data_IF_100976837618
#
_entry.id   IF_100976837618
#
_cell.length_a   1.000
_cell.length_b   1.000
_cell.length_c   1.000
_cell.angle_alpha   90.00
_cell.angle_beta   90.00
_cell.angle_gamma   90.00
#
_symmetry.space_group_name_H-M   'P 1'
#
loop_
_entity.id
_entity.type
_entity.pdbx_description
1 polymer ?
#
# COMPACT_ATOMS: atom_id res chain seq x y z
N UNK A 1 36.04 -10.43 4.47
CA UNK A 1 35.98 -10.76 3.50
C UNK A 1 35.41 -9.79 2.49
N UNK A 2 35.19 -9.91 1.49
CA UNK A 2 34.51 -9.19 0.03
C UNK A 2 34.34 -10.14 -0.55
N UNK A 3 32.60 -10.33 -1.49
CA UNK A 3 32.60 -11.44 -2.40
C UNK A 3 31.39 -10.47 -2.75
N UNK A 4 31.90 -10.02 -4.35
CA UNK A 4 31.19 -9.71 -5.58
C UNK A 4 30.15 -9.22 -6.38
N UNK A 5 29.79 -8.26 -6.93
CA UNK A 5 29.00 -8.14 -7.54
C UNK A 5 28.40 -9.56 -8.93
N UNK A 6 27.03 -9.26 -8.56
CA UNK A 6 26.46 -9.93 -9.97
C UNK A 6 25.94 -9.18 -10.60
N UNK A 7 25.03 -9.25 -12.17
CA UNK A 7 24.82 -8.32 -12.68
C UNK A 7 23.68 -8.47 -13.68
N UNK A 8 23.24 -7.42 -13.54
CA UNK A 8 21.47 -7.12 -14.29
C UNK A 8 21.14 -8.42 -15.53
N UNK A 9 19.58 -8.66 -15.02
CA UNK A 9 19.11 -9.34 -16.63
C UNK A 9 17.81 -8.42 -16.55
N UNK A 10 17.70 -7.39 -18.08
CA UNK A 10 16.41 -6.59 -18.57
C UNK A 10 15.39 -7.64 -19.77
N UNK A 11 14.40 -6.93 -20.34
CA UNK A 11 14.14 -8.15 -20.62
C UNK A 11 12.80 -9.06 -20.11
N UNK A 12 11.57 -8.95 -20.11
CA UNK A 12 10.91 -8.99 -21.20
C UNK A 12 8.97 -8.43 -21.24
N UNK A 13 8.66 -7.54 -21.38
CA UNK A 13 7.08 -7.06 -21.20
C UNK A 13 6.71 -6.56 -22.74
N UNK A 14 7.15 -6.87 -23.53
CA UNK A 14 6.69 -6.17 -24.99
C UNK A 14 5.49 -7.19 -25.49
N UNK A 15 5.07 -8.51 -24.66
CA UNK A 15 4.38 -9.46 -25.36
C UNK A 15 3.03 -9.47 -25.03
N UNK A 16 2.29 -8.45 -24.51
CA UNK A 16 1.19 -8.14 -24.20
C UNK A 16 0.34 -7.40 -24.99
N UNK A 17 1.29 -6.35 -25.96
CA UNK A 17 0.53 -5.09 -26.83
C UNK A 17 -0.20 -5.72 -28.25
N UNK A 18 0.55 -6.79 -28.96
CA UNK A 18 0.45 -6.97 -30.47
C UNK A 18 -0.66 -8.10 -30.23
N UNK A 19 -1.51 -8.11 -29.14
CA UNK A 19 -2.93 -8.91 -29.09
C UNK A 19 -4.05 -8.53 -29.13
N UNK A 20 -4.12 -7.21 -29.14
CA UNK A 20 -5.61 -6.07 -28.68
C UNK A 20 -5.90 -5.30 -30.12
N UNK A 21 -4.46 -4.99 -31.22
CA UNK A 21 -5.20 -4.33 -32.60
C UNK A 21 -5.64 -5.44 -33.67
N UNK A 22 -6.00 -6.91 -33.45
CA UNK A 22 -6.42 -7.14 -34.80
C UNK A 22 -7.66 -8.11 -34.64
N UNK A 23 -8.95 -7.55 -34.31
CA UNK A 23 -9.87 -7.65 -35.65
C UNK A 23 -11.11 -6.84 -35.28
N UNK A 24 -11.08 -6.30 -36.46
CA UNK A 24 -12.16 -5.34 -36.71
C UNK A 24 -12.85 -5.76 -37.69
N UNK A 25 -14.34 -5.38 -37.96
CA UNK A 25 -15.59 -5.98 -38.40
C UNK A 25 -16.32 -6.76 -38.34
N UNK A 26 -17.46 -7.10 -37.96
CA UNK A 26 -18.57 -7.11 -38.32
C UNK A 26 -19.99 -6.62 -38.06
N UNK A 27 -21.01 -6.56 -38.99
CA UNK A 27 -22.19 -6.29 -38.86
C UNK A 27 -22.80 -7.50 -38.02
N UNK A 28 -23.70 -7.07 -37.00
CA UNK A 28 -24.49 -7.99 -36.47
C UNK A 28 -26.18 -7.30 -35.46
N UNK A 29 -26.75 -6.98 -35.78
CA UNK A 29 -27.86 -6.25 -35.75
C UNK A 29 -28.46 -7.51 -34.64
N UNK A 30 -28.93 -6.78 -33.63
CA UNK A 30 -29.84 -7.59 -32.64
C UNK A 30 -30.65 -7.22 -31.09
N UNK A 31 -32.13 -6.61 -31.22
CA UNK A 31 -31.78 -6.16 -30.13
C UNK A 31 -32.42 -6.83 -28.53
N UNK A 32 -32.65 -5.88 -27.82
CA UNK A 32 -32.92 -6.74 -26.06
C UNK A 32 -34.22 -5.86 -25.80
N UNK A 33 -35.48 -6.00 -25.92
CA UNK A 33 -36.53 -5.49 -25.06
C UNK A 33 -36.89 -5.75 -23.71
N UNK A 34 -37.21 -4.61 -23.47
CA UNK A 34 -37.93 -4.65 -21.93
C UNK A 34 -37.43 -4.78 -20.95
N UNK A 35 -37.70 -3.98 -19.58
CA UNK A 35 -38.34 -4.34 -18.64
C UNK A 35 -38.58 -2.74 -17.84
N UNK A 36 -40.22 -2.84 -17.58
CA UNK A 36 -40.76 -2.04 -16.40
C UNK A 36 -40.41 -0.97 -15.60
N UNK A 37 -41.06 -0.09 -16.11
CA UNK A 37 -41.59 1.01 -15.42
C UNK A 37 -42.16 0.95 -13.83
N UNK A 38 -42.49 2.11 -13.38
CA UNK A 38 -43.23 2.45 -11.88
C UNK A 38 -42.28 2.78 -10.90
N UNK A 39 -41.65 4.28 -11.35
CA UNK A 39 -43.00 5.06 -9.59
C UNK A 39 -42.78 6.26 -9.95
N UNK A 40 -43.54 7.13 -10.71
CA UNK A 40 -43.55 8.54 -10.68
C UNK A 40 -44.60 8.52 -9.48
N UNK A 41 -44.20 9.90 -8.35
CA UNK A 41 -44.79 10.06 -7.23
C UNK A 41 -45.66 11.53 -7.88
N UNK A 42 -46.73 11.87 -7.69
CA UNK A 42 -47.66 12.94 -8.20
C UNK A 42 -46.88 14.33 -6.96
N UNK A 43 -46.43 15.40 -7.49
CA UNK A 43 -46.63 16.63 -7.33
C UNK A 43 -47.35 17.54 -7.93
N UNK A 44 -48.39 18.63 -7.41
CA UNK A 44 -49.08 19.97 -8.37
C UNK A 44 -48.22 20.48 -8.24
N UNK A 45 -48.80 21.83 -9.52
CA UNK A 45 -48.49 23.37 -9.36
C UNK A 45 -47.17 23.50 -9.85
N UNK A 46 -47.52 24.46 -10.95
CA UNK A 46 -48.10 25.64 -11.48
C UNK A 46 -48.24 26.71 -12.63
N UNK A 47 -48.97 26.73 -12.88
CA UNK A 47 -49.28 27.91 -13.59
C UNK A 47 -48.93 28.76 -15.03
N UNK A 48 -49.16 29.13 -16.04
CA UNK A 48 -49.17 29.84 -16.93
C UNK A 48 -47.94 29.15 -18.26
N UNK A 49 -48.35 30.12 -19.47
CA UNK A 49 -49.43 30.82 -20.23
C UNK A 49 -50.23 29.91 -21.25
N UNK A 50 -51.77 30.28 -21.92
CA UNK A 50 -52.09 31.52 -21.97
C UNK A 50 -51.75 32.28 -23.00
N UNK A 51 -52.85 32.25 -24.04
CA UNK A 51 -52.59 32.99 -25.67
C UNK A 51 -52.58 32.09 -26.47
N UNK A 52 -53.12 32.37 -27.80
CA UNK A 52 -54.48 32.63 -28.54
C UNK A 52 -54.87 32.17 -29.97
N UNK A 53 -56.24 32.70 -30.09
CA UNK A 53 -56.78 32.65 -31.39
C UNK A 53 -57.40 31.44 -31.92
N UNK A 54 -58.58 32.01 -32.27
CA UNK A 54 -59.56 30.92 -33.59
C UNK A 54 -59.53 31.28 -34.54
N UNK A 55 -60.24 30.40 -35.22
CA UNK A 55 -61.50 30.59 -36.10
C UNK A 55 -62.24 29.22 -36.27
N UNK A 56 -63.92 29.35 -35.93
CA UNK A 56 -64.66 29.64 -36.80
C UNK A 56 -65.22 28.47 -38.64
N UNK A 57 -65.54 27.89 -37.59
CA UNK A 57 -66.74 26.86 -38.53
C UNK A 57 -67.91 27.70 -38.81
N UNK A 58 -68.12 27.43 -40.49
CA UNK A 58 -69.91 27.10 -40.61
C UNK A 58 -70.32 26.07 -41.73
N UNK A 59 -71.33 25.51 -41.44
CA UNK A 59 -71.73 24.46 -42.41
C UNK A 59 -72.55 24.76 -43.80
N UNK A 60 -72.92 23.65 -44.57
CA UNK A 60 -73.87 23.80 -45.30
C UNK A 60 -74.46 22.25 -45.54
N UNK A 61 -75.64 22.24 -46.16
CA UNK A 61 -76.81 21.60 -45.91
C UNK A 61 -77.31 20.42 -46.93
N UNK A 62 -78.39 20.54 -45.93
CA UNK A 62 -79.80 19.73 -46.94
C UNK A 62 -79.53 18.57 -47.79
N UNK A 63 -80.38 17.24 -47.47
CA UNK A 63 -80.95 16.25 -47.36
C UNK A 63 -82.03 16.91 -48.54
N UNK A 64 -82.41 16.73 -49.58
CA UNK A 64 -83.84 16.62 -50.34
C UNK A 64 -84.38 15.63 -51.06
N UNK A 65 -85.07 14.93 -50.90
CA UNK A 65 -86.05 13.38 -51.45
C UNK A 65 -87.12 13.96 -51.87
N UNK A 66 -87.66 14.28 -52.60
CA UNK A 66 -88.92 14.42 -53.40
C UNK A 66 -89.19 13.38 -54.88
N UNK A 67 -90.12 13.25 -54.54
CA UNK A 67 -90.92 12.23 -55.07
C UNK A 67 -92.24 12.37 -55.96
N UNK A 68 -92.65 11.89 -57.43
CA UNK A 68 -94.47 11.89 -57.83
C UNK A 68 -94.08 12.67 -59.34
N UNK A 69 -94.30 12.15 -60.10
CA UNK A 69 -95.28 12.05 -61.02
C UNK A 69 -95.50 13.01 -62.13
N UNK A 70 -95.79 13.41 -63.39
CA UNK A 70 -96.68 13.20 -64.33
C UNK A 70 -96.90 13.50 -65.72
N UNK A 71 -97.37 12.52 -66.39
CA UNK A 71 -98.26 12.68 -67.86
C UNK A 71 -97.66 13.62 -69.46
N UNK A 72 -97.58 12.82 -70.26
CA UNK A 72 -98.04 13.03 -71.69
C UNK A 72 -97.07 14.08 -72.29
N UNK A 73 -96.87 14.50 -73.52
CA UNK A 73 -97.87 14.20 -74.74
C UNK A 73 -96.99 13.61 -76.01
N UNK A 74 -97.52 12.82 -77.04
CA UNK A 74 -97.65 12.43 -78.03
C UNK A 74 -97.49 13.71 -79.29
N UNK A 75 -96.26 13.82 -79.85
CA UNK A 75 -96.31 15.04 -81.17
C UNK A 75 -97.25 13.59 -81.83
N UNK A 76 -98.17 14.64 -82.37
CA UNK A 76 -98.83 13.57 -83.96
C UNK A 76 -98.27 14.19 -84.81
N UNK A 77 -98.41 13.27 -86.08
CA UNK A 77 -98.11 14.20 -87.27
C UNK A 77 -99.18 14.86 -87.40
N UNK A 78 -99.20 15.76 -88.88
CA UNK A 78 -99.75 16.23 -89.85
C UNK A 78 -99.85 15.42 -91.13
N UNK A 79 -100.60 14.45 -91.33
CA UNK A 79 -100.56 13.83 -92.64
C UNK A 79 -101.24 15.65 -93.46
N UNK A 80 -100.52 15.98 -94.63
CA UNK A 80 -100.55 16.79 -95.51
C UNK A 80 -100.67 15.73 -97.22
N UNK A 81 -102.24 15.04 -97.42
CA UNK A 81 -102.03 14.77 -98.40
C UNK A 81 -102.96 16.40 -99.34
N UNK A 82 -102.74 16.63 -100.42
CA UNK A 82 -103.24 17.26 -101.49
C UNK A 82 -102.64 16.86 -102.87
N UNK A 83 -103.51 16.53 -103.91
CA UNK A 83 -102.99 15.78 -105.27
C UNK A 83 -102.50 17.35 -106.34
N UNK A 84 -101.81 17.10 -107.35
CA UNK A 84 -101.61 17.63 -108.22
C UNK A 84 -100.91 16.73 -109.32
N UNK A 85 -101.85 16.31 -110.60
CA UNK A 85 -102.53 17.40 -111.03
C UNK A 85 -101.46 17.07 -112.78
N UNK A 86 -101.97 16.16 -113.34
CA UNK A 86 -101.11 16.07 -115.08
C UNK A 86 -101.70 17.40 -115.27
N UNK A 87 -101.05 18.25 -116.12
CA UNK A 87 -101.51 19.36 -117.22
C UNK A 87 -99.94 19.43 -117.46
N UNK A 88 -99.87 19.20 -118.80
CA UNK A 88 -98.78 19.83 -120.16
C UNK A 88 -97.85 20.09 -119.37
N UNK A 89 -96.32 19.51 -120.08
CA UNK A 89 -95.15 20.47 -119.75
C UNK A 89 -94.66 21.49 -120.85
N UNK A 90 -94.52 22.59 -120.38
CA UNK A 90 -93.91 23.55 -121.67
C UNK A 90 -91.77 23.61 -121.65
N UNK A 91 -91.38 23.42 -122.67
CA UNK A 91 -89.81 23.33 -122.87
C UNK A 91 -89.10 24.17 -121.93
N UNK A 92 -89.51 25.52 -121.88
CA UNK A 92 -89.03 26.28 -121.13
C UNK A 92 -88.67 26.06 -119.45
N UNK A 93 -89.91 25.47 -119.18
CA UNK A 93 -90.10 25.44 -117.48
C UNK A 93 -89.32 24.28 -117.32
N UNK A 94 -88.83 23.21 -117.80
CA UNK A 94 -87.71 22.17 -118.21
C UNK A 94 -86.28 22.88 -117.59
N UNK A 95 -86.06 23.97 -118.44
CA UNK A 95 -84.25 24.45 -118.92
C UNK A 95 -84.32 25.12 -117.98
N UNK A 96 -85.14 26.32 -116.93
CA UNK A 96 -85.00 26.84 -116.06
C UNK A 96 -84.54 26.15 -114.63
N UNK A 97 -85.87 24.81 -114.91
CA UNK A 97 -85.67 23.46 -114.03
C UNK A 97 -84.39 22.93 -113.58
N UNK A 98 -83.93 22.57 -114.75
CA UNK A 98 -82.68 22.08 -114.87
C UNK A 98 -80.86 22.93 -114.51
N UNK A 99 -81.11 23.94 -114.90
CA UNK A 99 -80.33 25.08 -114.33
C UNK A 99 -80.21 25.00 -112.25
N UNK A 100 -81.73 24.90 -112.20
CA UNK A 100 -81.41 25.31 -110.77
C UNK A 100 -81.12 23.52 -109.99
N UNK A 101 -81.21 22.93 -110.89
CA UNK A 101 -80.85 21.24 -110.65
C UNK A 101 -79.66 21.19 -110.62
N UNK A 102 -79.01 21.98 -111.46
CA UNK A 102 -77.56 21.50 -111.43
C UNK A 102 -76.89 22.68 -110.31
N UNK A 103 -77.24 23.92 -110.40
CA UNK A 103 -77.24 25.10 -108.91
C UNK A 103 -77.29 24.18 -107.65
N UNK A 104 -78.37 23.21 -107.39
CA UNK A 104 -78.83 23.17 -106.21
C UNK A 104 -77.42 21.33 -105.91
N UNK A 105 -77.17 20.78 -107.19
CA UNK A 105 -76.42 20.00 -107.05
C UNK A 105 -75.14 20.20 -106.83
N UNK A 106 -74.52 21.59 -107.47
CA UNK A 106 -72.66 21.97 -107.21
C UNK A 106 -73.14 22.14 -106.18
N UNK A 107 -73.66 23.33 -105.50
CA UNK A 107 -74.05 23.76 -104.34
C UNK A 107 -74.04 22.51 -102.81
N UNK A 108 -74.80 21.03 -103.52
CA UNK A 108 -74.91 20.12 -102.43
C UNK A 108 -73.69 19.40 -102.17
N UNK A 109 -72.62 19.27 -103.66
CA UNK A 109 -71.32 18.79 -103.68
C UNK A 109 -70.08 19.76 -103.07
N UNK A 110 -70.65 20.97 -102.89
CA UNK A 110 -69.60 22.28 -102.31
C UNK A 110 -69.84 21.60 -100.72
N UNK A 111 -71.19 22.01 -100.36
CA UNK A 111 -71.67 21.45 -98.98
C UNK A 111 -70.85 20.24 -98.18
N UNK A 112 -71.23 19.15 -99.11
CA UNK A 112 -70.57 17.91 -98.92
C UNK A 112 -68.96 17.91 -98.54
N UNK A 113 -68.23 18.47 -99.42
CA UNK A 113 -66.90 18.17 -99.45
C UNK A 113 -66.34 19.47 -98.48
N UNK A 114 -67.25 20.38 -98.14
CA UNK A 114 -67.34 20.93 -96.33
C UNK A 114 -67.33 20.57 -95.09
N UNK A 115 -68.69 19.43 -95.16
CA UNK A 115 -68.91 18.53 -94.58
C UNK A 115 -67.55 17.73 -94.07
N UNK A 116 -67.27 16.82 -95.16
CA UNK A 116 -65.94 16.37 -95.14
C UNK A 116 -64.33 17.20 -94.75
N UNK A 117 -64.36 17.64 -94.94
CA UNK A 117 -63.36 18.57 -94.34
C UNK A 117 -63.87 19.19 -92.56
N UNK A 118 -64.77 19.33 -92.63
CA UNK A 118 -65.05 19.76 -90.80
C UNK A 118 -65.14 18.53 -90.48
N UNK A 119 -65.30 17.29 -90.80
CA UNK A 119 -65.67 15.83 -90.31
C UNK A 119 -63.92 15.21 -90.12
N UNK A 120 -63.26 14.97 -91.01
CA UNK A 120 -62.14 14.98 -90.99
C UNK A 120 -61.33 16.49 -89.79
N UNK A 121 -61.49 17.52 -89.65
CA UNK A 121 -61.26 17.84 -88.79
C UNK A 121 -61.29 17.64 -87.10
N UNK A 122 -62.30 17.66 -87.03
CA UNK A 122 -63.74 16.87 -85.57
C UNK A 122 -62.84 15.40 -85.43
N UNK A 123 -62.89 15.09 -86.17
CA UNK A 123 -61.73 13.63 -86.03
C UNK A 123 -60.07 13.44 -85.79
N UNK A 124 -59.59 14.63 -85.78
CA UNK A 124 -58.20 15.05 -85.67
C UNK A 124 -57.98 15.59 -84.29
N UNK A 125 -59.22 16.12 -83.76
CA UNK A 125 -59.56 17.36 -82.80
C UNK A 125 -59.65 16.36 -81.51
N UNK A 126 -60.48 15.27 -82.02
CA UNK A 126 -61.21 13.66 -81.32
C UNK A 126 -59.72 13.01 -80.64
N UNK A 127 -59.01 12.97 -81.50
CA UNK A 127 -57.54 12.17 -81.43
C UNK A 127 -56.67 13.19 -80.70
N UNK A 128 -56.65 13.80 -80.68
CA UNK A 128 -55.82 15.22 -79.97
C UNK A 128 -56.38 15.39 -78.34
N UNK A 129 -57.83 15.43 -78.71
CA UNK A 129 -57.92 15.25 -77.20
C UNK A 129 -57.84 13.84 -76.20
N UNK A 130 -57.97 13.02 -76.96
CA UNK A 130 -58.04 11.25 -76.56
C UNK A 130 -56.23 10.91 -76.16
N UNK A 131 -55.58 11.88 -76.52
CA UNK A 131 -53.82 12.06 -76.25
C UNK A 131 -54.01 12.98 -75.04
N UNK A 132 -54.43 14.29 -74.81
CA UNK A 132 -54.21 14.94 -73.66
C UNK A 132 -55.25 14.52 -72.31
N UNK A 133 -56.25 13.37 -73.15
CA UNK A 133 -56.39 12.81 -71.74
C UNK A 133 -56.05 11.96 -70.81
N UNK A 134 -55.13 10.84 -72.16
CA UNK A 134 -53.73 9.96 -71.81
C UNK A 134 -52.75 10.61 -70.61
N UNK A 135 -51.99 12.04 -70.91
CA UNK A 135 -50.98 12.79 -70.71
C UNK A 135 -51.64 13.31 -69.48
N UNK A 136 -52.69 13.63 -68.99
CA UNK A 136 -53.20 14.23 -67.82
C UNK A 136 -53.49 13.31 -66.95
N UNK A 137 -53.72 12.00 -67.33
CA UNK A 137 -53.84 10.59 -66.69
C UNK A 137 -52.48 10.51 -66.07
N UNK A 138 -51.40 10.65 -66.98
CA UNK A 138 -50.11 10.12 -66.31
C UNK A 138 -49.51 10.88 -65.59
N UNK A 139 -49.76 12.05 -65.76
CA UNK A 139 -49.65 14.00 -65.04
C UNK A 139 -50.15 13.60 -63.40
N UNK A 140 -51.33 13.22 -63.41
CA UNK A 140 -52.04 12.71 -62.34
C UNK A 140 -51.04 11.43 -61.45
N UNK A 141 -50.97 10.69 -62.01
CA UNK A 141 -50.64 9.84 -61.32
C UNK A 141 -48.85 10.00 -60.69
N UNK A 142 -48.22 10.60 -61.43
CA UNK A 142 -47.09 11.76 -61.01
C UNK A 142 -46.81 12.00 -59.94
N UNK A 143 -48.07 12.97 -59.89
CA UNK A 143 -48.43 14.11 -58.75
C UNK A 143 -48.66 13.20 -57.80
N UNK A 144 -49.77 11.94 -57.96
CA UNK A 144 -49.92 11.18 -56.82
C UNK A 144 -48.96 9.88 -56.09
N UNK A 145 -47.82 9.96 -56.99
CA UNK A 145 -46.26 9.57 -56.78
C UNK A 145 -45.66 10.74 -56.02
N UNK A 146 -45.26 12.00 -56.30
CA UNK A 146 -44.94 12.93 -55.72
C UNK A 146 -45.63 12.96 -54.49
N UNK A 147 -46.79 13.34 -54.03
CA UNK A 147 -47.22 13.65 -53.03
C UNK A 147 -47.43 12.07 -51.78
N UNK A 148 -47.36 11.36 -52.60
CA UNK A 148 -46.67 10.31 -51.39
C UNK A 148 -45.09 10.05 -51.35
N UNK A 149 -44.37 10.18 -51.95
CA UNK A 149 -42.83 10.64 -51.70
C UNK A 149 -42.78 11.36 -51.19
N UNK A 150 -43.48 12.79 -51.08
CA UNK A 150 -42.75 13.97 -50.18
C UNK A 150 -43.48 13.28 -48.70
N UNK A 151 -44.75 12.59 -48.32
CA UNK A 151 -44.95 12.47 -47.35
C UNK A 151 -44.23 11.28 -46.73
N UNK A 152 -43.16 10.14 -47.18
CA UNK A 152 -42.37 9.92 -46.88
C UNK A 152 -41.55 10.41 -46.14
N UNK A 153 -40.81 11.11 -47.05
CA UNK A 153 -39.78 12.19 -46.59
C UNK A 153 -39.63 12.89 -45.86
N UNK A 154 -41.24 13.42 -45.19
CA UNK A 154 -41.22 14.08 -44.19
C UNK A 154 -41.31 13.12 -42.98
N UNK A 155 -41.79 11.84 -43.03
CA UNK A 155 -41.60 10.87 -41.75
C UNK A 155 -40.68 10.40 -41.73
N UNK A 156 -39.50 10.28 -42.64
CA UNK A 156 -37.91 9.84 -42.55
C UNK A 156 -37.43 11.03 -41.54
N UNK A 157 -37.51 12.23 -42.17
CA UNK A 157 -36.67 13.73 -41.64
C UNK A 157 -37.44 13.72 -40.45
N UNK A 158 -38.81 13.31 -39.42
CA UNK A 158 -39.02 13.32 -38.62
C UNK A 158 -38.63 12.14 -37.79
N UNK A 159 -37.88 11.03 -38.26
CA UNK A 159 -37.73 10.25 -37.45
C UNK A 159 -36.23 10.38 -37.34
N UNK A 160 -35.50 10.82 -38.19
CA UNK A 160 -33.82 11.13 -38.16
C UNK A 160 -33.73 12.08 -37.25
N UNK A 161 -34.76 13.30 -37.17
CA UNK A 161 -35.04 14.21 -36.11
C UNK A 161 -34.73 13.56 -34.67
N UNK A 162 -35.93 12.66 -34.23
CA UNK A 162 -36.31 12.10 -32.94
C UNK A 162 -34.94 11.24 -32.77
N UNK A 163 -34.20 10.23 -33.67
CA UNK A 163 -33.09 9.48 -33.37
C UNK A 163 -31.93 10.65 -33.15
N UNK A 164 -31.80 11.64 -33.89
CA UNK A 164 -30.47 12.78 -33.31
C UNK A 164 -30.78 13.31 -32.02
N UNK A 165 -31.90 13.61 -31.49
CA UNK A 165 -32.41 14.41 -30.53
C UNK A 165 -31.81 13.16 -29.13
N UNK A 166 -32.37 11.71 -29.18
CA UNK A 166 -32.02 10.70 -28.25
C UNK A 166 -30.63 11.09 -28.16
N UNK A 167 -29.97 10.50 -29.73
CA UNK A 167 -28.33 10.52 -29.32
C UNK A 167 -27.71 11.21 -28.70
N UNK A 168 -28.30 12.34 -29.26
CA UNK A 168 -27.41 13.67 -28.28
C UNK A 168 -28.24 13.60 -26.61
N UNK A 169 -28.84 13.10 -26.82
CA UNK A 169 -29.38 13.53 -24.58
C UNK A 169 -28.36 12.01 -23.96
N UNK A 170 -28.13 11.27 -25.07
CA UNK A 170 -27.51 9.60 -24.12
C UNK A 170 -25.73 10.57 -24.38
N UNK A 171 -25.47 11.18 -25.40
CA UNK A 171 -24.07 11.33 -25.53
C UNK A 171 -23.64 12.72 -24.19
N UNK A 172 -24.72 13.56 -23.73
CA UNK A 172 -24.73 14.50 -23.28
C UNK A 172 -25.01 13.80 -21.71
N UNK A 173 -25.62 12.46 -21.49
CA UNK A 173 -25.48 11.75 -20.03
C UNK A 173 -24.22 11.37 -20.18
N UNK A 174 -23.30 10.56 -21.24
CA UNK A 174 -22.01 10.18 -21.19
C UNK A 174 -21.63 11.31 -20.43
N UNK A 175 -21.57 12.35 -21.30
CA UNK A 175 -20.30 13.28 -21.44
C UNK A 175 -20.45 13.78 -19.38
N UNK A 176 -21.49 13.92 -18.78
CA UNK A 176 -21.74 14.21 -17.61
C UNK A 176 -20.93 13.50 -16.75
N UNK A 177 -21.75 12.14 -16.89
CA UNK A 177 -20.55 10.85 -16.15
C UNK A 177 -18.96 10.88 -16.58
N UNK A 178 -18.30 10.76 -17.50
CA UNK A 178 -17.08 11.03 -17.73
C UNK A 178 -16.61 12.09 -17.06
N UNK A 179 -17.25 13.58 -17.35
CA UNK A 179 -16.98 14.92 -16.19
C UNK A 179 -16.77 14.57 -14.58
N UNK A 180 -17.96 14.07 -13.98
CA UNK A 180 -17.78 13.44 -12.89
C UNK A 180 -16.57 12.00 -12.48
N UNK A 181 -16.11 11.78 -13.51
CA UNK A 181 -15.67 10.34 -12.91
C UNK A 181 -14.42 11.21 -13.17
N UNK A 182 -13.89 12.28 -14.10
CA UNK A 182 -12.58 12.79 -14.10
C UNK A 182 -12.36 13.90 -12.69
N UNK A 183 -13.45 14.50 -12.56
CA UNK A 183 -13.50 15.22 -10.84
C UNK A 183 -12.92 14.50 -9.87
N UNK A 184 -13.71 13.01 -9.42
CA UNK A 184 -13.15 12.23 -8.62
C UNK A 184 -11.78 11.98 -8.89
N UNK A 185 -11.34 11.44 -10.04
CA UNK A 185 -9.99 10.93 -10.84
C UNK A 185 -8.82 12.12 -9.92
N UNK A 186 -9.00 13.18 -10.46
CA UNK A 186 -8.05 14.65 -10.08
C UNK A 186 -8.47 14.66 -8.25
N UNK A 187 -9.62 14.94 -8.33
CA UNK A 187 -9.33 14.94 -6.37
C UNK A 187 -8.52 13.68 -5.75
N UNK A 188 -8.90 12.09 -6.19
CA UNK A 188 -8.41 11.16 -5.27
C UNK A 188 -6.46 11.46 -5.65
N UNK A 189 -6.28 11.75 -6.79
CA UNK A 189 -4.35 11.87 -7.12
C UNK A 189 -4.26 13.40 -6.47
N UNK A 190 -4.77 14.25 -6.42
CA UNK A 190 -4.41 15.45 -4.91
C UNK A 190 -4.68 14.96 -3.79
N UNK A 191 -5.36 14.05 -3.47
CA UNK A 191 -5.03 13.71 -1.97
C UNK A 191 -3.81 12.77 -2.12
N UNK A 192 -3.50 11.99 -3.21
CA UNK A 192 -1.90 11.14 -3.07
C UNK A 192 -1.32 12.28 -3.22
N UNK A 193 -1.11 13.34 -3.92
CA UNK A 193 0.02 14.34 -3.71
C UNK A 193 0.35 14.87 -2.49
N UNK A 194 -1.05 15.40 -2.05
CA UNK A 194 -0.80 15.50 -0.47
C UNK A 194 -0.44 14.41 0.68
N UNK A 195 -0.70 12.91 0.70
CA UNK A 195 -0.04 12.34 1.26
C UNK A 195 1.23 12.25 0.99
N UNK A 196 1.88 11.82 -0.17
CA UNK A 196 3.14 12.17 -0.32
C UNK A 196 3.76 12.90 0.28
N UNK A 197 3.44 14.41 -0.20
CA UNK A 197 3.92 15.84 0.60
C UNK A 197 4.46 15.56 2.25
N UNK A 198 3.57 14.75 2.84
CA UNK A 198 3.12 14.71 4.58
C UNK A 198 4.93 13.40 4.79
N UNK A 199 4.36 12.68 3.71
CA UNK A 199 5.57 11.51 4.21
C UNK A 199 7.61 12.28 3.27
N UNK A 200 7.49 13.03 2.62
CA UNK A 200 8.56 13.10 2.07
C UNK A 200 9.15 14.57 2.54
N UNK A 201 8.33 15.69 3.20
CA UNK A 201 9.08 16.64 2.98
C UNK A 201 8.91 16.70 5.00
N UNK A 202 8.41 15.47 5.83
CA UNK A 202 8.64 15.40 7.23
C UNK A 202 9.59 14.62 7.17
N UNK A 203 10.84 14.98 8.41
CA UNK A 203 11.76 13.84 8.83
C UNK A 203 10.76 13.08 9.72
N UNK A 204 11.13 11.72 10.16
CA UNK A 204 10.78 10.48 10.37
C UNK A 204 9.80 10.87 11.96
N UNK A 205 10.29 11.88 12.81
CA UNK A 205 9.47 11.93 13.99
C UNK A 205 8.44 12.97 13.36
N UNK A 206 8.34 13.40 12.42
CA UNK A 206 6.96 14.22 12.03
C UNK A 206 6.18 13.97 11.18
N UNK A 207 6.46 12.93 10.80
CA UNK A 207 5.46 12.29 9.80
C UNK A 207 4.33 12.03 10.35
N UNK A 208 4.10 11.18 11.64
CA UNK A 208 3.04 11.29 12.46
C UNK A 208 2.03 12.51 12.35
N UNK A 209 2.26 13.42 12.83
CA UNK A 209 1.83 14.87 12.88
C UNK A 209 1.72 15.44 11.60
N UNK A 210 2.42 15.48 10.83
CA UNK A 210 1.83 15.70 9.57
C UNK A 210 1.13 14.70 8.52
N UNK A 211 0.39 13.60 8.76
CA UNK A 211 -0.41 13.00 8.47
C UNK A 211 -1.79 12.90 9.36
N UNK A 212 -1.34 13.21 10.85
CA UNK A 212 -2.71 14.19 11.59
C UNK A 212 -3.30 15.58 11.27
N UNK A 213 -2.15 16.14 10.95
CA UNK A 213 -3.09 17.26 10.08
C UNK A 213 -3.34 17.29 9.28
N UNK A 214 -2.74 16.49 8.57
CA UNK A 214 -3.72 16.04 7.27
C UNK A 214 -5.19 15.26 7.27
N UNK A 215 -4.98 14.79 8.06
CA UNK A 215 -6.58 14.19 8.24
C UNK A 215 -7.43 14.97 8.86
N UNK A 216 -7.23 15.87 9.91
CA UNK A 216 -8.11 16.89 10.16
C UNK A 216 -8.54 18.23 9.11
N UNK A 217 -7.47 18.05 8.10
CA UNK A 217 -7.89 18.87 6.64
C UNK A 217 -8.95 18.26 6.25
N UNK A 218 -8.48 16.94 5.85
CA UNK A 218 -9.94 16.13 5.03
C UNK A 218 -11.04 16.19 5.95
N UNK A 219 -11.58 16.57 7.02
CA UNK A 219 -12.42 16.34 8.14
C UNK A 219 -12.92 17.49 8.00
N UNK A 220 -11.96 19.01 7.21
CA UNK A 220 -12.60 20.20 6.93
C UNK A 220 -13.07 20.32 5.22
N UNK A 221 -12.80 19.48 4.83
CA UNK A 221 -13.27 19.20 3.28
C UNK A 221 -14.99 18.60 3.15
N UNK A 222 -15.07 17.85 3.82
CA UNK A 222 -15.53 16.15 4.16
C UNK A 222 -17.13 17.49 4.46
N UNK A 223 -17.04 18.79 4.92
CA UNK A 223 -18.87 18.96 4.95
C UNK A 223 -19.53 19.36 3.86
N UNK A 224 -18.73 19.29 2.44
CA UNK A 224 -19.43 19.34 1.16
C UNK A 224 -19.58 18.27 0.84
N UNK A 225 -20.88 17.54 0.93
CA UNK A 225 -21.36 16.72 0.29
C UNK A 225 -20.55 15.52 -0.09
N UNK A 226 -19.65 15.29 0.92
CA UNK A 226 -18.32 14.28 0.58
C UNK A 226 -19.52 13.05 0.71
N UNK A 227 -18.97 12.05 -0.32
CA UNK A 227 -19.23 10.50 0.06
C UNK A 227 -18.29 9.69 0.74
N UNK A 228 -19.06 8.79 1.28
CA UNK A 228 -18.37 7.65 2.29
C UNK A 228 -16.71 7.39 2.14
N UNK A 229 -16.06 7.20 0.62
CA UNK A 229 -14.96 6.55 0.40
C UNK A 229 -13.97 7.64 0.89
N UNK A 230 -14.19 8.95 0.85
CA UNK A 230 -13.59 10.17 1.67
C UNK A 230 -13.74 9.91 2.87
N UNK A 231 -14.57 9.48 3.55
CA UNK A 231 -14.31 9.21 5.38
C UNK A 231 -13.78 8.13 5.33
N UNK A 232 -13.73 7.19 5.08
CA UNK A 232 -13.09 5.93 5.08
C UNK A 232 -11.22 6.21 4.77
N UNK A 233 -10.96 6.97 3.55
CA UNK A 233 -9.77 7.38 3.03
C UNK A 233 -9.09 8.02 4.67
N UNK A 234 -10.22 9.10 5.04
CA UNK A 234 -9.35 10.04 6.27
C UNK A 234 -9.16 9.21 7.63
N UNK A 235 -10.40 7.93 7.92
CA UNK A 235 -10.28 6.68 8.74
C UNK A 235 -8.84 6.17 8.56
N UNK A 236 -8.29 6.01 7.80
CA UNK A 236 -7.29 4.79 7.08
C UNK A 236 -5.76 6.14 7.74
N UNK A 237 -6.04 7.28 6.82
CA UNK A 237 -5.14 8.23 7.72
C UNK A 237 -4.78 8.69 8.84
N UNK A 238 -5.61 8.72 9.79
CA UNK A 238 -6.05 8.44 11.35
C UNK A 238 -5.13 6.93 11.57
N UNK A 239 -5.75 6.76 11.26
CA UNK A 239 -4.57 4.87 11.67
C UNK A 239 -3.09 4.91 11.67
N UNK A 240 -3.17 4.95 10.57
CA UNK A 240 -1.85 5.07 9.88
C UNK A 240 -0.60 6.21 10.44
N UNK A 241 -1.32 7.41 11.01
CA UNK A 241 -0.43 8.48 11.71
C UNK A 241 -0.20 8.11 12.93
N UNK A 242 -1.16 7.24 13.53
CA UNK A 242 -1.20 6.47 15.03
C UNK A 242 -0.37 5.60 15.25
N UNK A 243 -0.19 4.92 14.55
CA UNK A 243 1.03 3.61 13.90
C UNK A 243 2.35 4.17 14.04
N UNK A 244 2.55 4.98 12.59
CA UNK A 244 3.81 5.61 13.05
C UNK A 244 3.87 6.79 14.17
N UNK A 245 3.41 7.56 14.72
CA UNK A 245 3.61 8.16 15.99
C UNK A 245 4.09 6.60 16.92
N UNK A 246 3.52 5.38 17.46
CA UNK A 246 4.16 4.82 18.01
C UNK A 246 5.33 3.91 18.05
N UNK A 247 5.59 3.54 15.88
CA UNK A 247 6.81 3.23 15.87
C UNK A 247 8.10 4.27 16.26
N UNK A 248 7.66 5.52 16.04
CA UNK A 248 8.72 6.72 16.22
C UNK A 248 8.85 6.35 17.69
N UNK A 249 7.89 6.44 18.56
CA UNK A 249 8.35 7.04 19.86
C UNK A 249 8.87 5.54 20.61
N UNK A 250 8.89 4.68 20.14
CA UNK A 250 9.30 3.00 20.29
C UNK A 250 11.13 2.67 19.20
N UNK A 251 11.17 3.70 18.41
CA UNK A 251 12.47 3.80 18.03
C UNK A 251 13.30 5.11 18.38
N UNK A 252 12.47 5.98 19.00
CA UNK A 252 13.49 6.86 19.94
C UNK A 252 13.81 6.37 21.15
N UNK A 253 12.64 5.63 22.00
CA UNK A 253 12.84 5.21 23.18
C UNK A 253 14.36 3.71 23.38
N UNK A 254 14.08 3.12 21.82
CA UNK A 254 15.13 1.99 21.40
C UNK A 254 16.53 2.67 21.83
N UNK A 255 16.54 3.60 20.56
CA UNK A 255 17.97 4.00 20.08
C UNK A 255 18.72 4.93 21.89
N UNK A 256 17.40 5.54 22.73
CA UNK A 256 17.89 6.18 24.15
C UNK A 256 18.25 5.09 24.42
N UNK A 257 17.68 3.41 24.79
CA UNK A 257 18.11 2.57 25.43
C UNK A 257 19.54 1.67 25.45
N UNK A 258 20.09 2.17 23.58
CA UNK A 258 20.81 1.37 22.86
C UNK A 258 22.62 2.85 23.54
N UNK A 259 21.94 3.97 23.63
CA UNK A 259 22.75 5.00 24.36
C UNK A 259 23.34 4.63 25.28
N UNK A 260 21.87 4.45 26.41
CA UNK A 260 22.39 4.25 27.80
C UNK A 260 23.42 2.92 28.11
N UNK A 261 22.96 1.95 27.43
CA UNK A 261 23.55 0.72 27.14
C UNK A 261 25.33 0.86 26.76
N UNK A 262 25.85 0.97 25.64
CA UNK A 262 26.89 1.69 25.71
C UNK A 262 27.50 2.57 26.17
N UNK A 263 26.91 3.91 26.72
CA UNK A 263 27.88 4.59 27.78
C UNK A 263 27.90 3.53 29.47
N UNK A 264 27.50 2.50 29.62
CA UNK A 264 27.37 1.12 31.23
C UNK A 264 28.77 0.71 30.20
N UNK A 265 28.67 0.02 29.29
CA UNK A 265 29.66 -0.99 28.48
C UNK A 265 30.85 0.00 29.06
N UNK A 266 30.77 1.12 27.97
CA UNK A 266 32.19 1.61 28.29
C UNK A 266 32.74 2.11 29.24
N UNK A 267 31.94 2.42 30.97
CA UNK A 267 32.32 2.36 32.05
C UNK A 267 32.54 0.92 32.25
N UNK A 268 32.44 0.09 32.21
CA UNK A 268 32.66 -1.68 32.70
C UNK A 268 34.14 -1.67 32.30
N UNK A 269 34.45 -1.47 30.79
CA UNK A 269 35.36 -1.42 30.41
C UNK A 269 36.62 -0.92 30.53
N UNK A 270 36.28 0.22 30.97
CA UNK A 270 37.57 1.14 31.83
C UNK A 270 37.43 0.79 33.29
N UNK A 271 36.99 -0.06 34.01
CA UNK A 271 36.78 -0.44 34.91
C UNK A 271 37.44 -1.56 34.89
N UNK A 272 37.13 -2.59 33.94
CA UNK A 272 38.24 -3.53 33.72
C UNK A 272 39.53 -3.24 33.44
N UNK A 273 39.73 -2.35 32.70
CA UNK A 273 41.44 -2.32 32.64
C UNK A 273 41.84 -1.73 33.45
N UNK A 274 41.27 -0.78 34.29
CA UNK A 274 42.26 -0.41 35.45
C UNK A 274 42.36 -1.44 36.91
N UNK A 275 40.92 -2.63 36.80
CA UNK A 275 41.59 -3.68 37.88
C UNK A 275 42.84 -4.70 37.28
N UNK A 276 43.30 -4.67 35.31
CA UNK A 276 43.77 -5.29 34.74
C UNK A 276 45.19 -4.35 35.75
N UNK A 277 45.13 -3.54 35.42
CA UNK A 277 47.01 -2.40 35.39
C UNK A 277 47.11 -2.80 37.28
N UNK A 278 46.11 -2.43 38.15
CA UNK A 278 46.33 -2.55 39.83
C UNK A 278 46.48 -4.21 39.66
N UNK A 279 46.12 -5.30 39.19
CA UNK A 279 46.36 -6.39 39.21
C UNK A 279 47.93 -6.78 38.90
N UNK A 280 48.40 -6.39 37.72
CA UNK A 280 49.97 -6.07 37.09
C UNK A 280 50.54 -5.47 38.40
N UNK A 281 50.29 -4.38 38.46
CA UNK A 281 51.43 -3.76 39.57
C UNK A 281 51.26 -4.52 40.48
N UNK A 282 50.27 -5.23 41.39
CA UNK A 282 50.00 -6.13 42.45
C UNK A 282 51.16 -7.49 42.65
N UNK A 283 51.25 -7.80 41.25
CA UNK A 283 52.30 -8.93 40.88
C UNK A 283 53.25 -8.05 40.77
N UNK A 284 53.72 -7.66 40.21
CA UNK A 284 55.11 -6.90 40.49
C UNK A 284 55.62 -6.46 41.63
N UNK A 285 54.96 -5.96 41.95
CA UNK A 285 55.60 -5.83 43.52
C UNK A 285 55.72 -7.10 44.07
N UNK A 286 54.69 -7.95 44.09
CA UNK A 286 54.71 -9.26 44.88
C UNK A 286 56.23 -9.64 44.62
N UNK A 287 56.31 -9.63 43.45
CA UNK A 287 57.85 -10.62 42.64
C UNK A 287 58.68 -9.90 43.13
N UNK A 288 58.96 -8.00 43.54
CA UNK A 288 60.11 -7.57 44.08
C UNK A 288 60.13 -8.01 45.21
N UNK A 289 59.22 -8.30 46.00
CA UNK A 289 59.00 -8.35 47.73
C UNK A 289 59.08 -10.02 48.18
N UNK A 290 59.16 -10.98 46.94
CA UNK A 290 59.08 -12.13 47.30
C UNK A 290 60.68 -12.49 46.55
N UNK A 291 61.72 -11.27 46.09
CA UNK A 291 63.05 -11.21 46.05
C UNK A 291 63.48 -10.57 47.57
N UNK A 292 62.95 -9.79 47.52
CA UNK A 292 63.08 -8.63 48.75
C UNK A 292 63.73 -9.47 50.21
N UNK A 293 62.45 -10.24 50.06
CA UNK A 293 62.22 -11.69 51.28
C UNK A 293 63.27 -12.54 51.70
N UNK A 294 64.19 -12.79 50.34
CA UNK A 294 65.34 -13.65 50.64
C UNK A 294 66.49 -13.13 51.33
N UNK A 295 66.74 -11.35 51.46
CA UNK A 295 67.60 -11.12 51.79
C UNK A 295 67.30 -10.56 53.20
N UNK A 296 66.14 -11.09 53.70
CA UNK A 296 65.91 -10.46 55.20
C UNK A 296 66.31 -11.31 56.31
N UNK A 297 66.73 -11.26 57.12
CA UNK A 297 66.95 -12.00 58.49
C UNK A 297 65.44 -12.51 58.96
N UNK A 298 65.28 -13.71 59.32
CA UNK A 298 64.29 -14.19 59.79
C UNK A 298 64.24 -14.09 61.78
N UNK A 299 63.27 -13.53 62.33
CA UNK A 299 63.01 -13.21 63.61
C UNK A 299 62.05 -14.19 64.64
N UNK A 300 61.34 -14.96 63.93
CA UNK A 300 59.78 -15.38 64.61
C UNK A 300 59.61 -16.86 64.10
N UNK A 301 59.64 -17.05 62.91
CA UNK A 301 59.49 -18.32 62.14
C UNK A 301 60.74 -18.39 61.16
N UNK A 302 61.30 -19.08 60.90
CA UNK A 302 62.18 -19.96 60.29
C UNK A 302 61.95 -21.22 59.01
N UNK A 303 62.05 -20.41 57.88
CA UNK A 303 61.46 -21.33 56.47
C UNK A 303 62.52 -21.36 55.80
N UNK A 304 63.09 -22.19 54.99
CA UNK A 304 64.06 -22.73 54.03
C UNK A 304 64.26 -21.91 53.15
N UNK A 305 65.33 -21.09 52.98
CA UNK A 305 65.80 -20.41 52.11
C UNK A 305 65.71 -18.68 53.08
N UNK A 306 65.14 -18.98 53.66
CA UNK A 306 65.59 -17.46 54.64
C UNK A 306 66.81 -17.63 55.46
N UNK A 307 67.20 -15.93 55.75
CA UNK A 307 68.40 -15.62 56.47
C UNK A 307 68.26 -16.07 57.70
N UNK A 308 69.22 -16.27 58.85
CA UNK A 308 68.90 -16.36 59.87
C UNK A 308 70.00 -16.03 60.65
N UNK A 309 69.90 -15.06 62.15
CA UNK A 309 71.48 -14.32 62.59
C UNK A 309 71.21 -15.65 63.81
N UNK A 310 72.14 -16.07 64.33
CA UNK A 310 72.70 -16.61 65.21
C UNK A 310 73.54 -16.03 66.43
N UNK A 311 73.60 -15.80 67.65
CA UNK A 311 74.38 -15.63 68.63
C UNK A 311 74.96 -16.82 69.77
N UNK A 312 76.06 -16.70 70.33
CA UNK A 312 76.76 -17.65 70.79
C UNK A 312 76.13 -17.68 72.26
N UNK A 313 75.62 -18.47 72.72
CA UNK A 313 75.03 -18.43 74.28
C UNK A 313 76.36 -18.82 75.27
N UNK A 314 76.06 -18.63 76.86
CA UNK A 314 76.87 -18.60 77.63
C UNK A 314 76.95 -20.20 77.85
N UNK A 315 76.38 -21.81 77.19
CA UNK A 315 77.18 -22.69 77.18
C UNK A 315 78.04 -23.31 75.95
N UNK A 316 78.37 -21.71 74.93
CA UNK A 316 79.37 -21.92 74.20
C UNK A 316 78.34 -22.41 72.37
N UNK A 317 77.51 -22.81 72.72
CA UNK A 317 76.30 -23.28 71.46
C UNK A 317 76.08 -21.55 70.57
N UNK A 318 75.81 -21.77 69.43
CA UNK A 318 74.90 -20.53 68.79
C UNK A 318 73.03 -20.93 68.85
N UNK A 319 73.13 -19.73 68.98
CA UNK A 319 71.59 -20.16 69.39
C UNK A 319 70.51 -18.93 68.55
N UNK A 320 69.90 -18.97 67.47
CA UNK A 320 69.16 -18.15 66.68
C UNK A 320 68.13 -17.04 67.34
N UNK A 321 68.91 -15.76 66.96
CA UNK A 321 67.57 -15.05 67.23
C UNK A 321 66.32 -15.14 67.00
N UNK A 322 64.89 -15.63 68.04
CA UNK A 322 63.88 -15.75 68.20
C UNK A 322 63.34 -15.29 69.14
N UNK A 323 61.90 -14.71 68.10
CA UNK A 323 60.98 -13.88 69.63
C UNK A 323 60.07 -14.46 69.48
N UNK A 324 59.76 -15.62 69.08
CA UNK A 324 58.04 -17.07 69.22
C UNK A 324 58.93 -17.58 70.30
N UNK A 325 60.01 -18.31 70.58
CA UNK A 325 60.41 -19.63 70.93
C UNK A 325 62.53 -19.67 70.88
N UNK A 326 62.54 -19.68 71.96
CA UNK A 326 64.21 -20.32 72.22
C UNK A 326 64.15 -21.97 71.98
N UNK A 327 65.07 -22.40 71.55
CA UNK A 327 65.78 -23.44 71.34
C UNK A 327 65.88 -24.30 69.60
N UNK A 328 66.30 -22.86 69.07
CA UNK A 328 66.79 -23.27 67.71
C UNK A 328 68.33 -22.88 67.74
N UNK A 329 69.31 -24.13 67.77
CA UNK A 329 70.37 -24.20 67.50
C UNK A 329 71.01 -24.55 66.26
N UNK A 330 72.30 -23.69 65.98
CA UNK A 330 72.94 -23.91 64.45
C UNK A 330 73.77 -25.63 64.76
N UNK A 331 73.55 -26.29 63.56
CA UNK A 331 74.36 -27.38 63.21
C UNK A 331 75.66 -27.55 63.71
N UNK A 332 76.23 -28.26 64.36
CA UNK A 332 78.08 -28.24 64.11
C UNK A 332 78.56 -28.60 62.63
N UNK A 333 78.46 -28.49 61.86
CA UNK A 333 78.84 -29.13 60.68
C UNK A 333 78.52 -27.28 60.03
N UNK A 334 77.79 -27.27 60.28
CA UNK A 334 77.63 -25.51 59.88
C UNK A 334 78.03 -24.72 60.31
N UNK A 335 78.37 -24.81 61.97
CA UNK A 335 79.57 -24.21 62.62
C UNK A 335 80.65 -23.93 62.15
N UNK A 336 81.52 -25.41 61.77
CA UNK A 336 82.04 -25.62 61.66
C UNK A 336 83.01 -25.16 59.72
N UNK A 337 82.04 -24.74 59.00
CA UNK A 337 82.11 -24.11 58.29
C UNK A 337 82.34 -22.30 58.41
N UNK A 338 82.41 -21.80 59.38
CA UNK A 338 82.43 -20.42 59.53
C UNK A 338 83.76 -20.54 60.55
N UNK A 339 83.97 -21.50 61.63
CA UNK A 339 85.63 -21.88 62.02
C UNK A 339 86.78 -22.12 61.36
N UNK A 340 86.64 -23.03 60.24
CA UNK A 340 87.57 -23.18 59.88
C UNK A 340 88.45 -22.04 59.23
N UNK A 341 87.86 -20.89 58.99
CA UNK A 341 88.25 -19.42 58.01
C UNK A 341 89.08 -19.11 58.69
N UNK A 342 88.54 -18.67 60.11
CA UNK A 342 88.68 -17.40 61.41
C UNK A 342 89.63 -17.82 62.50
N UNK A 343 90.81 -17.52 62.83
CA UNK A 343 91.58 -17.79 64.08
C UNK A 343 90.63 -17.75 65.41
N UNK A 344 89.24 -17.00 65.42
CA UNK A 344 88.74 -16.17 66.59
C UNK A 344 87.09 -16.84 65.77
N UNK A 345 86.58 -17.66 67.18
CA UNK A 345 85.27 -18.02 66.64
C UNK A 345 84.10 -16.51 67.03
N UNK A 346 83.38 -16.63 66.03
CA UNK A 346 82.94 -15.58 65.56
C UNK A 346 81.79 -15.15 66.90
N UNK A 347 81.35 -14.12 67.39
CA UNK A 347 80.12 -13.88 68.37
C UNK A 347 78.71 -13.93 68.06
N UNK A 348 78.68 -14.09 66.07
CA UNK A 348 77.57 -14.19 65.51
C UNK A 348 77.53 -15.00 64.20
N UNK A 349 76.86 -15.68 63.67
CA UNK A 349 76.82 -15.78 62.71
C UNK A 349 75.30 -15.58 61.86
N UNK A 350 75.69 -15.21 60.81
CA UNK A 350 74.20 -15.24 59.90
C UNK A 350 74.37 -15.49 58.50
N UNK A 351 73.77 -16.71 57.59
CA UNK A 351 73.62 -17.48 56.80
C UNK A 351 72.16 -17.87 56.65
N UNK A 352 72.03 -18.37 55.21
CA UNK A 352 70.99 -18.64 54.28
C UNK A 352 70.39 -20.18 54.61
N UNK A 353 69.29 -20.85 55.58
CA UNK A 353 68.90 -21.33 56.17
C UNK A 353 68.29 -22.64 54.86
N UNK A 354 68.87 -23.89 55.15
CA UNK A 354 69.21 -24.93 53.73
C UNK A 354 68.51 -26.14 54.79
N UNK A 355 68.39 -26.19 55.35
CA UNK A 355 67.41 -27.44 56.42
C UNK A 355 67.06 -27.05 57.70
N UNK A 356 66.01 -27.82 58.05
CA UNK A 356 65.65 -27.63 59.66
C UNK A 356 64.99 -28.76 60.27
N UNK A 357 65.78 -29.29 61.18
CA UNK A 357 65.52 -30.60 61.81
C UNK A 357 65.03 -30.55 63.01
N UNK A 358 63.83 -31.63 63.54
CA UNK A 358 63.07 -31.11 64.79
C UNK A 358 63.27 -32.01 65.90
N UNK A 359 63.94 -32.13 67.19
CA UNK A 359 64.40 -32.84 67.65
C UNK A 359 63.80 -32.62 69.11
N UNK A 360 62.91 -34.21 69.66
CA UNK A 360 62.33 -34.06 70.53
C UNK A 360 63.63 -34.31 72.15
N UNK A 361 63.68 -33.98 73.02
CA UNK A 361 64.80 -34.29 74.20
C UNK A 361 63.34 -34.77 75.70
N UNK A 362 63.20 -35.75 76.06
CA UNK A 362 62.80 -36.01 77.47
C UNK A 362 63.72 -35.96 78.47
N UNK A 363 63.75 -35.95 79.88
CA UNK A 363 64.54 -35.28 80.61
C UNK A 363 63.52 -36.98 81.82
N UNK A 364 64.61 -37.20 81.92
CA UNK A 364 64.68 -38.58 83.06
C UNK A 364 65.32 -37.93 84.85
N UNK A 365 64.47 -37.72 86.04
CA UNK A 365 64.88 -37.15 87.28
C UNK A 365 65.15 -38.31 87.98
N UNK A 366 66.63 -38.02 88.56
CA UNK A 366 66.69 -39.46 89.49
C UNK A 366 67.10 -38.62 91.15
N UNK A 367 66.81 -39.41 91.93
CA UNK A 367 65.81 -39.29 93.60
C UNK A 367 67.55 -39.85 94.00
N UNK A 368 67.40 -39.06 95.41
CA UNK A 368 68.45 -39.15 96.28
C UNK A 368 67.81 -39.28 97.91
N UNK A 369 68.33 -39.62 99.11
CA UNK A 369 67.65 -40.14 100.11
C UNK A 369 68.84 -40.32 101.46
N UNK A 370 67.75 -40.05 102.25
CA UNK A 370 68.32 -39.85 104.22
C UNK A 370 68.19 -38.31 104.63
N UNK A 371 68.28 -38.42 105.64
CA UNK A 371 67.50 -38.61 106.96
C UNK A 371 67.65 -38.26 108.17
N UNK A 372 67.15 -37.83 109.16
CA UNK A 372 66.07 -39.18 109.50
C UNK A 372 65.59 -38.40 111.05
N UNK A 373 64.43 -39.17 111.94
CA UNK A 373 63.50 -39.42 113.39
C UNK A 373 62.98 -37.73 113.60
N UNK A 374 61.96 -37.49 114.33
CA UNK A 374 61.07 -38.25 114.59
C UNK A 374 60.72 -38.07 116.01
N UNK A 375 59.19 -38.36 116.18
CA UNK A 375 58.04 -38.55 117.35
C UNK A 375 56.97 -38.79 116.48
N UNK A 376 55.79 -39.29 117.66
CA UNK A 376 54.44 -39.22 117.34
C UNK A 376 53.63 -38.55 117.65
N UNK A 377 52.36 -38.56 117.80
CA UNK A 377 51.19 -39.20 117.29
C UNK A 377 50.14 -38.51 116.48
N UNK A 378 49.07 -38.99 115.17
CA UNK A 378 48.21 -39.46 115.63
C UNK A 378 46.93 -38.97 114.21
N UNK A 379 46.31 -39.69 113.75
CA UNK A 379 45.35 -39.96 112.98
C UNK A 379 45.24 -39.92 111.33
N UNK A 380 44.90 -41.27 110.75
CA UNK A 380 44.09 -40.92 109.55
C UNK A 380 44.35 -40.71 108.61
N UNK A 381 44.59 -41.44 107.29
CA UNK A 381 43.57 -41.54 106.38
C UNK A 381 43.76 -41.19 104.74
N UNK A 382 43.94 -42.25 103.79
CA UNK A 382 43.98 -41.69 102.67
C UNK A 382 44.81 -41.40 101.78
N UNK A 383 45.42 -42.64 100.72
CA UNK A 383 46.65 -41.88 99.94
C UNK A 383 45.91 -41.53 98.57
N UNK A 384 46.50 -40.82 98.45
CA UNK A 384 46.80 -39.94 96.16
C UNK A 384 47.77 -40.60 95.57
N UNK A 385 47.20 -40.84 94.54
CA UNK A 385 48.43 -41.28 93.58
C UNK A 385 48.73 -39.98 92.59
N UNK A 386 50.07 -39.88 92.75
CA UNK A 386 50.18 -38.56 91.84
C UNK A 386 49.96 -39.20 90.33
N UNK A 387 49.87 -38.38 89.47
CA UNK A 387 50.42 -38.40 87.76
C UNK A 387 51.36 -37.28 87.25
N UNK A 388 52.61 -37.66 87.24
CA UNK A 388 53.61 -36.30 86.44
C UNK A 388 53.46 -36.53 85.16
N UNK A 389 52.77 -35.08 84.41
CA UNK A 389 53.21 -34.74 83.41
C UNK A 389 54.58 -34.38 82.95
N UNK A 390 54.72 -35.22 81.98
CA UNK A 390 56.11 -34.44 81.45
C UNK A 390 56.03 -33.96 80.21
N UNK A 391 56.42 -32.33 80.24
CA UNK A 391 56.91 -31.39 79.51
C UNK A 391 57.90 -31.70 78.26
N UNK A 392 57.48 -32.55 76.86
CA UNK A 392 58.50 -32.58 76.23
C UNK A 392 58.71 -30.83 75.63
N UNK A 393 60.39 -30.82 75.34
CA UNK A 393 60.65 -29.33 74.96
C UNK A 393 60.93 -30.03 74.00
N UNK A 394 60.45 -29.70 72.54
CA UNK A 394 61.05 -29.56 71.29
C UNK A 394 61.87 -28.64 70.76
N UNK A 395 63.31 -29.42 70.45
CA UNK A 395 64.40 -28.19 70.10
C UNK A 395 64.74 -28.81 68.22
N UNK A 396 65.04 -27.49 67.62
CA UNK A 396 65.07 -27.55 66.17
C UNK A 396 66.76 -27.11 66.14
N UNK A 397 67.44 -28.23 65.18
CA UNK A 397 68.66 -27.97 64.80
C UNK A 397 68.42 -27.34 62.96
N UNK A 398 69.21 -26.31 62.90
CA UNK A 398 69.07 -25.46 61.35
C UNK A 398 70.66 -25.85 61.56
N UNK A 399 70.34 -25.99 59.71
CA UNK A 399 71.46 -26.29 59.01
C UNK A 399 71.41 -24.88 57.87
N UNK A 400 72.78 -24.38 57.76
CA UNK A 400 72.57 -22.96 56.95
C UNK A 400 74.00 -23.63 55.50
N UNK A 401 73.67 -22.62 54.72
CA UNK A 401 74.49 -22.80 53.56
C UNK A 401 75.63 -21.23 54.03
N UNK A 402 76.92 -21.39 53.45
CA UNK A 402 77.74 -20.66 53.81
C UNK A 402 77.23 -19.39 52.48
N UNK A 403 77.36 -18.31 53.32
CA UNK A 403 77.11 -16.98 52.21
C UNK A 403 77.76 -16.31 52.96
N UNK A 404 78.52 -15.73 52.00
CA UNK A 404 79.81 -14.38 52.31
C UNK A 404 78.48 -13.31 52.20
N UNK A 405 78.21 -12.76 53.35
CA UNK A 405 77.74 -11.81 53.81
C UNK A 405 79.07 -10.66 54.23
N UNK A 406 79.17 -9.39 53.61
CA UNK A 406 80.69 -8.76 53.81
C UNK A 406 80.53 -8.27 55.61
#
# INVERSE_FOLDING_TARGET
MPLDELSSTSATMDQIFDKISRQTSKHGEGGDENMADLSATHSLDSTRNSMDSSMLEPPNPQQMTVKDSSSNVCPKDPSNILPCGTSDQSESDLRERESLILNLQGSLEEKSNLLEVTESKLKAVMEEINSLRRELETNRNLLDESQMNCAHLENCLHEAREEARTNKCAADRRATEYDALRSSSLKLRSLFERLRSCVTTSGVPGIADALRSFALSLASSAKNNEGDATIEFQQCIKILAEKVGILSQQSAELLDRCSRMDAGHGRLVRELEEKKELMKSLYSKHQLEKQASKEKISFARFEVHELAAFVRNSAGHYEAINRNCSNYYLSEESVALFTEQHLTQPLYIIGQIVHIERVARTLISMQADRGNQSDASSSEGGGRRSSVMGVSHQTHIIFLLAVNIL
#
